data_IF_338909842509
#
_entry.id   IF_338909842509
#
_cell.length_a   1.000
_cell.length_b   1.000
_cell.length_c   1.000
_cell.angle_alpha   90.00
_cell.angle_beta   90.00
_cell.angle_gamma   90.00
#
_symmetry.space_group_name_H-M   'P 1'
#
loop_
_entity.id
_entity.type
_entity.pdbx_description
1 polymer ?
#
# COMPACT_ATOMS: atom_id res chain seq x y z
N UNK A 1 -27.15 -33.78 11.43
CA UNK A 1 -26.17 -33.95 10.02
C UNK A 1 -24.50 -33.64 10.67
N UNK A 2 -23.80 -34.97 10.11
CA UNK A 2 -22.52 -35.23 10.60
C UNK A 2 -21.61 -35.10 10.04
N UNK A 3 -20.49 -34.01 9.97
CA UNK A 3 -19.22 -33.72 9.29
C UNK A 3 -18.34 -34.37 9.91
N UNK A 4 -17.54 -35.43 9.25
CA UNK A 4 -16.63 -36.32 9.45
C UNK A 4 -15.47 -35.37 9.12
N UNK A 5 -14.29 -34.91 9.89
CA UNK A 5 -13.01 -34.52 9.59
C UNK A 5 -12.36 -35.99 10.04
N UNK A 6 -11.76 -36.92 8.98
CA UNK A 6 -10.73 -37.80 9.21
C UNK A 6 -9.41 -37.23 8.95
N UNK A 7 -8.80 -36.90 9.63
CA UNK A 7 -7.47 -36.97 9.64
C UNK A 7 -6.31 -37.12 11.28
N UNK A 8 -6.47 -38.45 11.50
CA UNK A 8 -5.88 -38.72 12.88
C UNK A 8 -4.34 -38.30 12.91
N UNK A 9 -3.42 -37.33 12.88
CA UNK A 9 -2.32 -37.09 13.40
C UNK A 9 -2.48 -37.25 14.69
N UNK A 10 -2.42 -39.19 15.69
CA UNK A 10 -1.70 -38.98 16.36
C UNK A 10 -0.37 -39.12 16.90
N UNK A 11 -0.14 -37.96 17.32
CA UNK A 11 1.23 -37.66 17.64
C UNK A 11 1.27 -38.88 19.21
N UNK A 12 2.20 -39.68 18.66
CA UNK A 12 2.20 -40.60 20.03
C UNK A 12 3.60 -40.27 20.36
N UNK A 13 3.69 -39.22 21.94
CA UNK A 13 4.51 -38.92 22.42
C UNK A 13 5.50 -40.64 22.72
N UNK A 14 6.21 -40.51 22.49
CA UNK A 14 7.15 -41.68 22.63
C UNK A 14 8.14 -41.25 23.64
N UNK A 15 7.77 -41.11 25.07
CA UNK A 15 8.87 -41.25 25.93
C UNK A 15 7.83 -41.85 27.11
N UNK A 16 7.99 -43.01 27.53
CA UNK A 16 7.92 -43.80 28.70
C UNK A 16 8.85 -45.26 28.56
N UNK A 17 9.93 -45.07 29.46
CA UNK A 17 10.69 -46.16 29.69
C UNK A 17 11.93 -45.50 31.05
N UNK A 18 10.49 -46.22 32.30
CA UNK A 18 11.63 -46.13 33.37
C UNK A 18 13.01 -46.21 33.06
N UNK A 19 13.73 -45.81 33.19
CA UNK A 19 14.96 -46.44 33.59
C UNK A 19 15.04 -46.79 35.53
N UNK A 20 15.34 -47.90 35.62
CA UNK A 20 15.95 -48.24 37.08
C UNK A 20 17.10 -47.44 37.55
N UNK A 21 17.97 -47.52 36.73
CA UNK A 21 19.61 -46.36 36.72
C UNK A 21 19.65 -44.92 35.87
N UNK A 22 19.78 -44.38 36.40
CA UNK A 22 19.60 -42.82 36.79
C UNK A 22 20.67 -42.33 35.31
N UNK A 23 20.72 -43.05 33.96
CA UNK A 23 21.55 -42.63 33.49
C UNK A 23 20.64 -42.78 32.00
N UNK A 24 20.26 -41.34 31.53
CA UNK A 24 19.69 -41.21 30.36
C UNK A 24 20.74 -42.01 28.79
N UNK A 25 20.52 -43.08 28.58
CA UNK A 25 21.17 -43.66 27.62
C UNK A 25 19.97 -42.95 25.97
N UNK A 26 20.95 -41.90 25.73
CA UNK A 26 20.68 -41.14 24.42
C UNK A 26 20.96 -42.29 23.65
N UNK A 27 19.65 -43.47 22.93
CA UNK A 27 20.06 -43.72 21.94
C UNK A 27 20.27 -42.51 20.37
N UNK A 28 21.00 -42.68 19.82
CA UNK A 28 21.49 -42.28 18.65
C UNK A 28 21.59 -43.41 17.61
N UNK A 29 20.11 -43.44 17.10
CA UNK A 29 19.18 -43.90 16.41
C UNK A 29 19.53 -43.58 14.88
N UNK A 30 20.47 -43.84 13.69
CA UNK A 30 21.01 -42.96 12.77
C UNK A 30 19.68 -43.62 11.93
N UNK A 31 18.37 -42.41 11.58
CA UNK A 31 17.73 -41.91 11.05
C UNK A 31 18.15 -42.68 9.51
N UNK A 32 17.52 -43.71 9.23
CA UNK A 32 17.69 -43.93 8.04
C UNK A 32 17.45 -42.90 6.60
N UNK A 33 18.90 -42.58 5.55
CA UNK A 33 18.90 -41.78 4.85
C UNK A 33 17.88 -41.07 4.19
N UNK A 34 16.90 -42.15 3.47
CA UNK A 34 15.78 -41.36 2.87
C UNK A 34 14.87 -40.36 3.71
N UNK A 35 14.68 -40.83 5.03
CA UNK A 35 13.47 -40.09 6.67
C UNK A 35 14.28 -38.63 6.75
N UNK A 36 16.15 -38.92 6.62
CA UNK A 36 16.51 -37.30 6.92
C UNK A 36 16.20 -36.12 5.48
N UNK A 37 16.07 -36.69 4.55
CA UNK A 37 15.98 -36.17 2.92
C UNK A 37 14.68 -35.44 3.29
N UNK A 38 13.64 -36.16 3.31
CA UNK A 38 12.08 -35.76 3.32
C UNK A 38 12.21 -34.71 4.52
N UNK A 39 12.96 -35.19 6.27
CA UNK A 39 12.48 -33.91 6.64
C UNK A 39 13.51 -32.65 6.49
N UNK A 40 14.37 -32.80 6.11
CA UNK A 40 14.83 -31.36 5.34
C UNK A 40 14.10 -30.92 4.01
N UNK A 41 13.45 -31.49 2.73
CA UNK A 41 12.83 -31.10 2.33
C UNK A 41 11.49 -30.54 2.57
N UNK A 42 10.85 -31.22 4.10
CA UNK A 42 9.78 -30.65 4.47
C UNK A 42 10.02 -29.19 5.31
N UNK A 43 11.29 -29.27 6.16
CA UNK A 43 11.91 -27.80 6.41
C UNK A 43 12.01 -26.99 5.76
N UNK A 44 12.47 -27.36 4.83
CA UNK A 44 12.69 -26.21 3.35
C UNK A 44 11.98 -25.57 2.75
N UNK A 45 10.40 -26.38 2.68
CA UNK A 45 9.25 -25.93 2.28
C UNK A 45 8.61 -25.17 2.84
N UNK A 46 8.88 -25.44 4.39
CA UNK A 46 7.91 -24.45 5.36
C UNK A 46 8.81 -23.09 5.66
N UNK A 47 9.71 -23.02 5.08
CA UNK A 47 10.99 -21.91 5.34
C UNK A 47 10.84 -21.15 4.13
N UNK A 48 10.64 -21.79 3.11
CA UNK A 48 10.13 -21.24 1.51
C UNK A 48 8.84 -20.36 1.60
N UNK A 49 7.95 -21.32 2.05
CA UNK A 49 6.69 -20.97 2.55
C UNK A 49 6.59 -19.37 3.32
N UNK A 50 7.54 -19.84 4.67
CA UNK A 50 7.17 -18.35 5.55
C UNK A 50 7.97 -17.13 5.18
N UNK A 51 9.60 -17.58 4.25
CA UNK A 51 10.00 -16.42 3.69
C UNK A 51 9.03 -15.89 2.29
N UNK A 52 8.20 -16.40 1.78
CA UNK A 52 6.83 -15.85 0.98
C UNK A 52 5.92 -15.30 1.56
N UNK A 53 5.60 -15.46 2.48
CA UNK A 53 4.93 -14.38 3.30
C UNK A 53 5.33 -13.46 4.42
N UNK A 54 6.78 -13.38 3.96
CA UNK A 54 7.38 -11.84 4.64
C UNK A 54 7.79 -11.18 3.01
N UNK A 55 7.83 -11.70 1.92
CA UNK A 55 8.29 -10.93 1.03
C UNK A 55 7.69 -10.46 0.48
N UNK A 56 7.32 -8.57 0.59
CA UNK A 56 6.14 -7.83 -0.35
C UNK A 56 6.73 -7.54 -1.98
N UNK A 57 7.24 -8.86 -2.30
CA UNK A 57 7.90 -8.40 -3.96
C UNK A 57 7.04 -8.33 -4.79
N UNK A 58 5.68 -8.65 -4.49
CA UNK A 58 4.19 -8.76 -5.28
C UNK A 58 3.69 -7.86 -5.08
N UNK A 59 3.71 -6.50 -4.34
CA UNK A 59 2.79 -5.81 -4.34
C UNK A 59 2.65 -5.09 -6.55
N UNK A 60 1.70 -5.19 -6.66
CA UNK A 60 1.26 -4.30 -7.44
C UNK A 60 0.62 -2.82 -7.50
N UNK A 61 1.39 -1.97 -8.27
CA UNK A 61 0.82 -0.87 -8.38
C UNK A 61 -0.53 -0.30 -7.64
N UNK A 62 -0.86 0.81 -7.23
CA UNK A 62 -2.66 0.83 -7.01
C UNK A 62 -2.80 2.64 -7.73
N UNK A 63 -4.08 1.93 -8.00
CA UNK A 63 -5.25 2.73 -8.08
C UNK A 63 -5.43 3.83 -7.73
N UNK A 64 -5.87 5.12 -7.66
CA UNK A 64 -6.49 5.53 -6.75
C UNK A 64 -7.49 7.06 -7.51
N UNK A 65 -8.57 7.28 -6.65
CA UNK A 65 -9.46 8.21 -7.23
C UNK A 65 -9.14 9.18 -6.44
N UNK A 66 -8.75 10.33 -6.60
CA UNK A 66 -8.96 11.78 -6.09
C UNK A 66 -10.29 12.39 -6.36
N UNK A 67 -10.81 13.31 -5.37
CA UNK A 67 -12.07 14.40 -5.72
C UNK A 67 -11.88 15.29 -4.66
N UNK A 68 -11.71 16.36 -5.44
CA UNK A 68 -12.08 17.92 -4.67
C UNK A 68 -13.07 18.20 -4.16
N UNK A 69 -13.32 19.24 -3.35
CA UNK A 69 -14.21 19.78 -3.01
C UNK A 69 -15.65 20.33 -3.54
N UNK A 70 -14.87 20.49 -5.26
CA UNK A 70 -16.21 20.55 -6.05
C UNK A 70 -16.59 19.54 -7.12
N UNK A 71 -15.91 17.90 -6.74
CA UNK A 71 -16.47 16.82 -7.35
C UNK A 71 -15.25 16.86 -8.30
N UNK A 72 -14.62 17.77 -9.05
CA UNK A 72 -13.68 17.08 -9.83
C UNK A 72 -12.60 16.01 -9.18
N UNK A 73 -12.58 14.73 -10.00
CA UNK A 73 -11.83 13.35 -10.13
C UNK A 73 -10.71 13.58 -10.96
N UNK A 74 -9.57 13.15 -10.16
CA UNK A 74 -8.38 12.94 -11.14
C UNK A 74 -7.55 11.61 -10.14
N UNK A 75 -7.21 10.64 -11.62
CA UNK A 75 -6.64 9.28 -11.14
C UNK A 75 -5.59 9.21 -10.90
N UNK A 76 -4.96 8.55 -10.00
CA UNK A 76 -3.49 8.74 -10.04
C UNK A 76 -3.05 7.41 -9.48
N UNK A 77 -1.82 7.08 -10.22
CA UNK A 77 -1.28 5.93 -10.02
C UNK A 77 -0.29 5.57 -8.87
N UNK A 78 -0.28 4.86 -7.53
CA UNK A 78 1.20 4.71 -6.80
C UNK A 78 2.20 3.58 -7.12
N UNK A 79 3.52 3.83 -7.80
CA UNK A 79 4.11 2.34 -8.35
C UNK A 79 3.83 1.83 -6.98
N UNK A 80 4.55 0.47 -6.96
CA UNK A 80 5.02 -0.66 -6.23
C UNK A 80 6.02 -0.08 -5.51
N UNK A 81 5.16 -0.37 -3.56
CA UNK A 81 6.92 0.24 -2.64
C UNK A 81 6.54 -0.07 -1.82
N UNK A 82 7.03 0.16 -0.56
CA UNK A 82 7.13 -0.20 0.88
C UNK A 82 7.40 1.31 1.61
N UNK A 83 5.97 2.06 1.93
CA UNK A 83 5.85 3.35 3.01
C UNK A 83 6.07 4.15 2.66
N UNK A 84 7.11 4.65 1.26
CA UNK A 84 7.13 5.80 0.85
C UNK A 84 7.72 5.16 -1.20
N UNK A 85 6.64 6.01 -1.60
CA UNK A 85 6.34 5.86 -3.05
C UNK A 85 6.16 7.55 -3.68
N UNK A 86 6.06 8.11 -5.18
CA UNK A 86 5.97 9.03 -5.55
C UNK A 86 4.29 8.74 -6.41
N UNK A 87 3.46 9.53 -6.50
CA UNK A 87 2.53 9.03 -7.43
C UNK A 87 2.02 10.01 -8.44
N UNK A 88 1.81 9.17 -9.41
CA UNK A 88 1.34 10.48 -10.52
C UNK A 88 -0.06 10.18 -10.96
N UNK A 89 -0.55 11.08 -11.92
CA UNK A 89 -1.82 11.17 -12.39
C UNK A 89 -1.30 10.46 -13.75
N UNK A 90 -2.90 9.74 -13.93
CA UNK A 90 -3.04 9.03 -15.06
C UNK A 90 -3.44 9.86 -16.22
N UNK A 91 -2.72 9.42 -17.82
CA UNK A 91 -3.44 10.29 -18.87
C UNK A 91 -5.09 9.89 -19.10
N UNK A 92 -5.62 9.07 -18.58
CA UNK A 92 -6.91 9.12 -18.68
C UNK A 92 -7.34 9.54 -17.82
N UNK A 93 -6.83 10.45 -16.58
CA UNK A 93 -7.39 11.24 -15.58
C UNK A 93 -8.71 12.58 -16.39
N UNK A 94 -9.43 12.07 -15.85
CA UNK A 94 -11.18 13.87 -16.02
C UNK A 94 -9.74 15.01 -15.49
N UNK A 95 -9.09 14.58 -14.46
CA UNK A 95 -8.09 15.82 -13.95
C UNK A 95 -8.86 17.06 -13.15
N UNK A 96 -8.08 17.60 -11.69
CA UNK A 96 -8.87 18.37 -11.12
C UNK A 96 -8.47 20.08 -12.09
N UNK A 97 -9.92 21.16 -11.83
CA UNK A 97 -9.74 22.12 -12.39
C UNK A 97 -10.01 23.47 -11.25
N UNK A 98 -9.45 24.41 -11.74
CA UNK A 98 -9.66 25.84 -11.23
C UNK A 98 -10.62 26.41 -11.72
N UNK A 99 -11.82 26.76 -11.57
CA UNK A 99 -12.49 27.71 -12.21
C UNK A 99 -12.50 28.98 -11.29
N UNK A 100 -12.28 30.23 -12.94
CA UNK A 100 -12.19 31.24 -12.30
C UNK A 100 -13.25 32.10 -13.51
N UNK A 101 -13.57 33.17 -12.58
CA UNK A 101 -15.08 33.34 -13.25
C UNK A 101 -14.75 34.40 -14.16
N UNK A 102 -15.54 34.22 -15.46
CA UNK A 102 -14.75 34.92 -17.00
C UNK A 102 -13.76 34.30 -17.59
N UNK A 103 -12.82 33.03 -16.84
CA UNK A 103 -11.84 32.27 -17.99
C UNK A 103 -12.55 31.18 -17.97
N UNK A 104 -11.64 30.22 -19.29
CA UNK A 104 -12.15 28.42 -19.18
C UNK A 104 -11.18 27.88 -18.05
N UNK A 105 -11.97 27.19 -17.28
CA UNK A 105 -11.26 26.43 -16.41
C UNK A 105 -9.99 25.48 -16.85
N UNK A 106 -9.04 26.12 -15.53
CA UNK A 106 -7.75 25.35 -16.24
C UNK A 106 -7.48 24.11 -15.25
N UNK A 107 -7.14 23.29 -16.31
CA UNK A 107 -6.84 21.85 -15.65
C UNK A 107 -5.36 21.86 -14.77
N UNK A 108 -5.20 21.06 -13.71
CA UNK A 108 -4.21 21.15 -12.90
C UNK A 108 -3.30 19.67 -13.58
N UNK A 109 -2.18 19.62 -13.11
CA UNK A 109 -1.54 18.48 -13.06
C UNK A 109 -1.06 18.25 -11.76
N UNK A 110 -1.46 16.88 -11.42
CA UNK A 110 -1.81 15.98 -9.80
C UNK A 110 -0.17 15.16 -10.31
N UNK A 111 0.50 15.61 -8.70
CA UNK A 111 1.45 14.62 -8.57
C UNK A 111 2.30 15.02 -7.48
N UNK A 112 2.75 13.70 -6.87
CA UNK A 112 3.25 14.17 -5.11
C UNK A 112 4.14 12.61 -4.89
N UNK A 113 3.99 12.66 -3.74
CA UNK A 113 4.75 11.68 -2.57
C UNK A 113 4.53 11.39 -1.35
N UNK A 114 4.48 10.17 -0.91
CA UNK A 114 3.74 9.45 0.26
C UNK A 114 4.85 9.23 1.08
N UNK A 115 4.76 8.80 2.76
CA UNK A 115 5.25 8.77 3.75
C UNK A 115 4.71 8.19 4.38
N UNK A 116 4.75 6.79 5.19
CA UNK A 116 3.87 6.39 5.97
C UNK A 116 2.43 6.06 5.34
N UNK A 117 1.94 7.01 6.68
CA UNK A 117 0.48 7.47 6.64
C UNK A 117 0.28 9.22 5.52
N UNK A 118 1.41 9.85 5.39
CA UNK A 118 1.50 11.15 4.85
C UNK A 118 1.16 11.24 3.70
N UNK A 119 0.24 11.59 3.04
CA UNK A 119 0.12 12.10 1.27
C UNK A 119 0.67 14.12 1.65
N UNK A 120 1.32 14.17 0.37
CA UNK A 120 1.81 15.28 -0.40
C UNK A 120 1.55 15.86 -1.64
N UNK A 121 1.25 17.31 -1.89
CA UNK A 121 1.24 17.22 -3.40
C UNK A 121 2.42 17.69 -3.60
N UNK A 122 2.60 17.36 -4.75
CA UNK A 122 4.43 17.86 -5.09
C UNK A 122 4.32 18.84 -6.85
N UNK A 123 4.36 19.85 -6.45
CA UNK A 123 3.81 20.51 -8.40
C UNK A 123 2.81 20.56 -8.75
N UNK A 124 1.84 20.17 -8.26
CA UNK A 124 0.13 21.23 -8.62
C UNK A 124 0.48 21.93 -9.18
N UNK A 125 0.39 22.32 -10.52
CA UNK A 125 0.62 23.26 -11.49
C UNK A 125 -0.91 23.57 -12.41
N UNK A 126 -1.37 24.86 -13.01
CA UNK A 126 -1.47 24.70 -14.13
C UNK A 126 -1.33 26.23 -15.00
N UNK A 127 -1.73 26.50 -15.62
CA UNK A 127 -1.40 27.80 -16.88
C UNK A 127 -2.65 27.95 -17.92
N UNK A 128 -3.25 29.05 -18.35
CA UNK A 128 -4.14 29.76 -18.89
C UNK A 128 -3.46 30.71 -19.52
N UNK A 129 -4.10 31.57 -20.60
CA UNK A 129 -3.85 32.72 -21.26
C UNK A 129 -3.49 33.71 -20.73
N UNK A 130 -3.67 34.22 -19.35
CA UNK A 130 -2.92 35.04 -18.35
C UNK A 130 -2.69 35.13 -17.18
N UNK A 131 -2.88 33.89 -16.43
CA UNK A 131 -3.68 33.20 -14.98
C UNK A 131 -2.10 31.85 -14.88
N UNK A 132 -1.05 31.84 -13.66
CA UNK A 132 -0.70 30.72 -13.61
C UNK A 132 -1.28 30.15 -11.99
N UNK A 133 -1.55 29.02 -12.27
CA UNK A 133 -1.92 27.98 -11.11
C UNK A 133 -0.92 27.53 -10.15
N UNK A 134 -0.75 27.59 -9.21
CA UNK A 134 0.35 26.45 -8.21
C UNK A 134 -0.46 26.52 -7.52
N UNK A 135 -0.44 25.05 -6.60
CA UNK A 135 -1.26 23.93 -5.79
C UNK A 135 0.24 23.60 -5.04
N UNK A 136 -0.56 23.69 -3.64
CA UNK A 136 0.24 22.37 -2.68
C UNK A 136 -0.54 21.84 -1.99
N UNK A 137 -0.51 20.93 -1.65
CA UNK A 137 -0.93 20.45 -0.53
C UNK A 137 -0.71 19.14 0.25
N UNK A 138 -1.54 18.84 1.42
CA UNK A 138 -1.15 17.74 2.43
C UNK A 138 -2.28 16.83 2.76
N UNK A 139 -2.29 15.42 2.74
CA UNK A 139 -3.41 14.54 3.91
C UNK A 139 -2.50 13.48 4.37
N UNK A 140 -3.66 12.76 4.79
CA UNK A 140 -3.31 11.41 5.46
C UNK A 140 -4.09 10.65 5.26
N UNK A 141 -3.68 9.44 5.29
CA UNK A 141 -4.65 7.75 4.82
C UNK A 141 -4.88 7.10 6.06
N UNK A 142 -6.05 6.24 6.26
CA UNK A 142 -6.54 5.55 7.05
C UNK A 142 -5.73 4.08 7.94
N UNK A 143 -4.60 3.92 6.95
CA UNK A 143 -3.49 3.21 6.92
C UNK A 143 -2.14 3.40 6.44
N UNK A 144 -1.33 2.57 6.97
CA UNK A 144 -0.06 2.94 6.36
C UNK A 144 0.07 2.74 4.43
N UNK A 145 0.68 3.04 4.18
CA UNK A 145 0.86 2.32 2.39
C UNK A 145 1.60 0.85 2.82
N UNK A 146 0.76 0.52 2.33
CA UNK A 146 0.19 -0.31 0.68
C UNK A 146 -1.25 -0.28 1.48
N UNK A 147 -1.49 -0.15 2.81
CA UNK A 147 -2.95 -1.01 3.35
C UNK A 147 -3.99 0.21 3.74
N UNK A 148 -3.17 1.45 3.41
CA UNK A 148 -4.52 2.33 2.98
C UNK A 148 -5.58 2.16 1.74
N UNK A 149 -6.80 2.74 1.96
CA UNK A 149 -7.90 2.28 1.17
C UNK A 149 -8.91 3.71 1.13
N UNK A 150 -8.43 4.76 1.86
CA UNK A 150 -9.06 6.23 1.90
C UNK A 150 -8.01 6.94 2.06
N UNK A 151 -8.21 8.33 2.34
CA UNK A 151 -7.31 9.09 1.80
C UNK A 151 -7.66 10.82 2.41
N UNK A 152 -7.60 11.50 2.88
CA UNK A 152 -7.61 13.16 2.81
C UNK A 152 -6.77 14.12 3.38
N UNK A 153 -7.39 15.25 3.10
CA UNK A 153 -6.71 15.91 3.35
C UNK A 153 -6.93 17.54 2.25
N UNK A 154 -5.99 18.85 2.80
CA UNK A 154 -6.20 19.82 2.63
C UNK A 154 -4.97 20.32 0.88
N UNK A 155 -5.73 21.19 0.37
CA UNK A 155 -4.69 21.73 -0.64
C UNK A 155 -5.31 23.27 -0.94
N UNK A 156 -4.13 24.25 -0.87
CA UNK A 156 -4.27 25.34 -0.80
C UNK A 156 -3.80 25.41 -2.60
N UNK A 157 -4.36 26.25 -3.14
CA UNK A 157 -4.04 27.03 -4.57
C UNK A 157 -3.87 28.12 -4.57
N UNK A 158 -2.93 28.75 -5.29
CA UNK A 158 -2.65 30.32 -4.93
C UNK A 158 -2.71 30.32 -6.84
N UNK A 159 -3.35 31.53 -7.21
CA UNK A 159 -3.19 32.08 -8.74
C UNK A 159 -2.98 33.07 -8.61
N UNK A 160 -1.89 33.58 -9.76
CA UNK A 160 -0.77 34.66 -10.13
C UNK A 160 -1.31 35.12 -11.50
N UNK A 161 -1.79 36.38 -11.38
CA UNK A 161 -2.17 37.25 -13.00
C UNK A 161 -1.05 38.87 -12.50
N UNK A 162 -1.56 39.26 -13.71
CA UNK A 162 -1.09 40.86 -13.45
C UNK A 162 -1.18 41.89 -12.64
N UNK A 163 -3.05 41.79 -12.42
CA UNK A 163 -3.39 42.17 -11.44
C UNK A 163 -3.32 41.61 -10.09
N UNK A 164 -2.52 40.79 -9.74
CA UNK A 164 -1.91 40.47 -8.19
C UNK A 164 -2.21 39.10 -8.10
N UNK A 165 -1.69 38.18 -6.83
CA UNK A 165 -1.90 37.02 -6.72
C UNK A 165 -3.20 36.47 -5.45
N UNK A 166 -4.02 35.90 -5.61
CA UNK A 166 -4.54 35.60 -4.91
C UNK A 166 -4.86 33.55 -4.32
N UNK A 167 -5.28 33.17 -3.01
CA UNK A 167 -5.02 32.14 -2.39
C UNK A 167 -6.45 31.63 -1.90
N UNK A 168 -6.35 30.09 -1.72
CA UNK A 168 -7.74 29.69 -1.95
C UNK A 168 -7.42 28.28 -0.96
N UNK A 169 -8.17 27.90 -0.16
CA UNK A 169 -8.13 26.33 0.60
C UNK A 169 -8.75 25.52 0.06
N UNK A 170 -9.00 24.30 -0.07
CA UNK A 170 -9.97 23.40 -0.17
C UNK A 170 -9.48 22.13 0.40
N UNK A 171 -10.56 21.12 0.44
CA UNK A 171 -10.56 19.64 1.18
C UNK A 171 -10.08 19.05 -0.19
N UNK A 172 -9.66 17.54 -0.10
CA UNK A 172 -9.90 16.70 -0.58
C UNK A 172 -9.87 15.72 -0.47
N UNK A 173 -10.18 14.37 -0.90
CA UNK A 173 -10.33 12.86 -0.85
C UNK A 173 -9.99 12.32 -1.62
N UNK A 174 -9.78 11.06 -1.48
CA UNK A 174 -9.65 9.95 -2.53
C UNK A 174 -9.76 8.75 -1.90
N UNK A 175 -10.03 7.58 -3.01
CA UNK A 175 -10.06 6.26 -2.53
C UNK A 175 -9.71 4.94 -3.50
N UNK A 176 -9.58 3.94 -2.89
CA UNK A 176 -8.35 2.71 -3.95
C UNK A 176 -9.52 2.57 -4.31
N UNK A 177 -9.35 1.82 -6.22
CA UNK A 177 -9.95 2.12 -6.98
C UNK A 177 -10.05 0.21 -6.91
N UNK A 178 -9.13 -0.34 -7.03
CA UNK A 178 -8.48 -2.16 -6.28
C UNK A 178 -7.32 -2.23 -6.44
#
# INVERSE_FOLDING_TARGET
MKMIIRNGLRVRHFFSTKSVDGRAKVSRHPLPRKKLVLVFLSALLLIMAGLFESCNLFQTAQEWVLVNQMGDTATVTVPAGTYTSTFTETSNSNGWYVYISGMDPIRLTIGGSISGTNWRFVGLTGSGPQVNVIGSGTGTSDAAFPDSNSVSGTVTINTQSPLGATSGTGSWSGSRTK
#
